data_IF_804974886037
#
_entry.id   IF_804974886037
#
_cell.length_a   1.000
_cell.length_b   1.000
_cell.length_c   1.000
_cell.angle_alpha   90.00
_cell.angle_beta   90.00
_cell.angle_gamma   90.00
#
_symmetry.space_group_name_H-M   'P 1'
#
loop_
_entity.id
_entity.type
_entity.pdbx_description
1 polymer ?
#
# COMPACT_ATOMS: atom_id res chain seq x y z
N UNK A 1 14.98 12.31 3.25
CA UNK A 1 14.02 12.00 2.14
C UNK A 1 13.98 13.22 1.39
N UNK A 2 15.26 13.75 0.72
CA UNK A 2 15.10 14.90 -0.31
C UNK A 2 14.84 14.39 -1.73
N UNK A 3 14.45 13.36 -2.21
CA UNK A 3 14.22 13.40 -3.44
C UNK A 3 12.91 13.24 -4.04
N UNK A 4 11.74 12.45 -3.48
CA UNK A 4 10.48 12.11 -3.47
C UNK A 4 9.68 12.90 -4.39
N UNK A 5 10.16 14.22 -4.64
CA UNK A 5 8.99 15.12 -5.36
C UNK A 5 10.20 15.37 -6.59
N UNK A 6 11.07 14.89 -6.74
CA UNK A 6 12.14 14.90 -7.74
C UNK A 6 11.67 14.14 -9.12
N UNK A 7 10.72 14.67 -9.97
CA UNK A 7 9.98 13.84 -11.26
C UNK A 7 11.16 13.52 -12.04
N UNK A 8 11.52 14.30 -12.34
CA UNK A 8 12.89 14.17 -13.31
C UNK A 8 14.36 13.23 -12.63
N UNK A 9 14.22 12.68 -11.41
CA UNK A 9 15.47 12.21 -10.63
C UNK A 9 15.28 10.03 -11.30
N UNK A 10 16.10 9.97 -12.44
CA UNK A 10 16.01 8.61 -13.04
C UNK A 10 16.29 7.60 -12.37
N UNK A 11 15.66 6.59 -11.16
CA UNK A 11 16.43 5.90 -10.21
C UNK A 11 16.46 4.48 -11.14
N UNK A 12 17.54 3.45 -10.76
CA UNK A 12 17.16 2.05 -11.70
C UNK A 12 15.72 1.35 -11.07
N UNK A 13 15.73 0.44 -11.94
CA UNK A 13 14.36 -0.21 -11.82
C UNK A 13 14.98 -1.62 -10.91
N UNK A 14 14.12 -1.65 -9.44
CA UNK A 14 14.26 -2.74 -8.65
C UNK A 14 14.08 -4.11 -9.49
N UNK A 15 14.90 -5.45 -9.04
CA UNK A 15 14.69 -6.91 -9.92
C UNK A 15 14.70 -7.63 -8.48
N UNK A 16 14.02 -8.89 -8.79
CA UNK A 16 14.42 -9.92 -7.75
C UNK A 16 15.66 -9.75 -7.82
N UNK A 17 16.47 -10.70 -8.74
CA UNK A 17 17.88 -10.88 -8.91
C UNK A 17 18.90 -9.33 -8.14
N UNK A 18 18.59 -8.18 -8.41
CA UNK A 18 19.23 -7.06 -8.13
C UNK A 18 18.84 -7.06 -6.88
N UNK A 19 17.92 -6.99 -5.97
CA UNK A 19 17.46 -6.65 -4.31
C UNK A 19 18.31 -8.04 -3.74
N UNK A 20 17.99 -9.13 -4.14
CA UNK A 20 18.27 -10.81 -3.59
C UNK A 20 20.15 -10.57 -3.73
N UNK A 21 20.90 -9.89 -4.81
CA UNK A 21 22.47 -9.75 -4.96
C UNK A 21 22.53 -8.50 -3.58
N UNK A 22 21.82 -7.57 -3.36
CA UNK A 22 21.98 -6.62 -2.21
C UNK A 22 21.50 -7.63 -0.48
N UNK A 23 20.60 -8.17 -0.70
CA UNK A 23 20.82 -9.17 0.53
C UNK A 23 21.73 -10.03 0.50
N UNK A 24 22.12 -10.77 -0.49
CA UNK A 24 23.14 -11.90 0.01
C UNK A 24 24.62 -11.14 0.26
N UNK A 25 24.76 -9.76 -0.51
CA UNK A 25 26.12 -8.73 0.29
C UNK A 25 25.66 -8.50 1.40
N UNK A 26 24.67 -7.98 1.86
CA UNK A 26 24.54 -7.82 3.43
C UNK A 26 24.67 -8.52 4.72
N UNK A 27 24.27 -9.72 3.74
CA UNK A 27 24.74 -11.35 5.32
C UNK A 27 26.24 -11.30 5.49
N UNK A 28 26.91 -10.90 4.77
CA UNK A 28 28.23 -11.09 4.72
C UNK A 28 29.16 -9.60 5.28
N UNK A 29 28.22 -9.17 5.73
CA UNK A 29 29.24 -7.65 6.56
C UNK A 29 28.73 -7.90 8.41
N UNK A 30 29.43 -6.93 9.17
CA UNK A 30 28.52 -6.75 10.61
C UNK A 30 27.77 -6.19 10.68
N UNK A 31 27.02 -5.89 11.47
CA UNK A 31 25.34 -6.00 11.34
C UNK A 31 25.12 -4.23 11.33
N UNK A 32 26.07 -3.51 11.67
CA UNK A 32 26.18 -1.81 11.80
C UNK A 32 25.95 -1.86 9.96
N UNK A 33 26.94 -2.18 9.24
CA UNK A 33 27.44 -2.24 7.85
C UNK A 33 26.14 -3.05 7.46
N UNK A 34 25.59 -3.90 8.01
CA UNK A 34 24.54 -4.71 7.29
C UNK A 34 23.46 -3.57 7.40
N UNK A 35 22.90 -3.06 8.23
CA UNK A 35 21.89 -2.42 8.69
C UNK A 35 22.12 -1.05 7.66
N UNK A 36 22.97 -0.54 7.31
CA UNK A 36 23.31 1.03 6.78
C UNK A 36 23.20 0.67 5.25
N UNK A 37 23.80 -0.68 4.64
CA UNK A 37 23.66 -1.20 3.50
C UNK A 37 21.91 -1.32 2.91
N UNK A 38 21.22 -2.20 4.04
CA UNK A 38 20.08 -2.36 3.56
C UNK A 38 19.25 -1.37 3.94
N UNK A 39 19.48 -0.26 4.75
CA UNK A 39 18.59 1.14 4.81
C UNK A 39 18.46 1.83 3.35
N UNK A 40 20.00 1.90 2.93
CA UNK A 40 20.35 2.78 1.72
C UNK A 40 19.36 2.64 0.39
N UNK A 41 18.91 0.85 0.59
CA UNK A 41 18.19 0.58 -0.46
C UNK A 41 16.69 -0.05 0.17
N UNK A 42 16.15 0.78 1.27
CA UNK A 42 15.24 0.39 1.46
C UNK A 42 15.07 -1.10 1.62
N UNK A 43 15.17 -1.69 2.50
CA UNK A 43 15.46 -3.11 2.66
C UNK A 43 15.64 -3.20 3.75
N UNK A 44 15.30 -4.43 4.29
CA UNK A 44 15.55 -5.09 6.10
C UNK A 44 16.32 -6.27 5.50
N UNK A 45 16.63 -6.87 7.10
CA UNK A 45 17.15 -8.18 7.15
C UNK A 45 16.41 -9.75 6.87
N UNK A 46 15.54 -9.59 5.73
CA UNK A 46 15.18 -11.03 5.61
C UNK A 46 15.20 -11.99 4.37
N UNK A 47 14.71 -12.68 4.52
CA UNK A 47 14.72 -13.98 2.94
C UNK A 47 13.38 -14.04 2.92
N UNK A 48 13.35 -13.33 1.55
CA UNK A 48 11.79 -13.13 0.76
C UNK A 48 11.27 -14.37 -0.21
N UNK A 49 10.52 -14.84 0.93
CA UNK A 49 9.95 -16.36 -0.04
C UNK A 49 9.47 -16.30 -1.51
N UNK A 50 9.01 -15.04 -1.51
CA UNK A 50 8.40 -14.26 -3.00
C UNK A 50 9.47 -14.31 -4.05
N UNK A 51 11.00 -14.53 -3.31
CA UNK A 51 12.28 -14.88 -4.55
C UNK A 51 12.58 -16.48 -5.26
N UNK A 52 11.92 -16.95 -4.30
CA UNK A 52 12.03 -18.27 -4.57
C UNK A 52 10.69 -19.87 -4.56
N UNK A 53 10.04 -18.72 -4.77
CA UNK A 53 8.59 -19.20 -5.03
C UNK A 53 8.16 -19.58 -6.09
N UNK A 54 7.67 -20.45 -7.30
CA UNK A 54 7.87 -20.43 -8.12
C UNK A 54 6.75 -19.68 -9.06
N UNK A 55 7.11 -18.71 -10.24
CA UNK A 55 6.46 -17.78 -11.09
C UNK A 55 6.26 -16.62 -10.49
N UNK A 56 7.07 -16.33 -9.31
CA UNK A 56 6.34 -15.24 -8.52
C UNK A 56 7.90 -14.41 -8.96
N UNK A 57 7.62 -13.03 -9.50
CA UNK A 57 8.42 -12.00 -8.62
C UNK A 57 7.75 -10.67 -8.48
N UNK A 58 8.30 -10.68 -6.83
CA UNK A 58 7.33 -9.42 -6.07
C UNK A 58 7.67 -7.76 -7.61
N UNK A 59 8.84 -7.66 -7.74
CA UNK A 59 8.81 -6.36 -8.39
C UNK A 59 7.97 -6.17 -9.91
N UNK A 60 8.05 -7.65 -10.60
CA UNK A 60 6.72 -7.48 -11.71
C UNK A 60 5.71 -7.47 -11.32
N UNK A 61 5.27 -7.88 -10.14
CA UNK A 61 3.89 -7.93 -9.36
C UNK A 61 3.29 -6.23 -9.06
N UNK A 62 4.48 -5.94 -8.20
CA UNK A 62 4.05 -4.37 -8.11
C UNK A 62 3.53 -3.53 -9.13
N UNK A 63 2.54 -2.89 -8.95
CA UNK A 63 2.11 -1.81 -10.20
C UNK A 63 1.40 -0.68 -9.50
N UNK A 64 0.76 -0.06 -10.41
CA UNK A 64 0.37 1.08 -10.40
C UNK A 64 -1.40 1.00 -10.08
N UNK A 65 -1.31 0.96 -8.77
CA UNK A 65 -3.35 0.59 -8.22
C UNK A 65 -3.75 1.95 -8.12
N UNK A 66 -4.86 2.02 -8.15
CA UNK A 66 -5.64 3.04 -8.34
C UNK A 66 -6.57 3.72 -6.71
N UNK A 67 -6.51 2.74 -6.23
CA UNK A 67 -7.40 2.56 -4.75
C UNK A 67 -5.50 3.60 -3.96
N UNK A 68 -4.74 2.72 -3.55
CA UNK A 68 -3.97 3.06 -2.91
C UNK A 68 -2.90 4.42 -3.64
N UNK A 69 -3.26 4.83 -4.83
CA UNK A 69 -2.30 5.99 -5.41
C UNK A 69 -3.15 7.16 -5.21
N UNK A 70 -4.87 6.97 -6.09
CA UNK A 70 -5.42 8.58 -6.00
C UNK A 70 -6.48 8.71 -5.22
N UNK A 71 -7.38 7.44 -4.59
CA UNK A 71 -8.07 7.18 -3.84
C UNK A 71 -7.90 7.35 -2.37
N UNK A 72 -7.45 6.85 -1.62
CA UNK A 72 -6.88 6.65 -0.33
C UNK A 72 -5.28 7.31 -0.22
N UNK A 73 -4.96 7.87 -1.35
CA UNK A 73 -3.50 8.54 -1.71
C UNK A 73 -3.76 9.90 -1.74
N UNK A 74 -3.66 10.02 -2.91
CA UNK A 74 -3.98 11.59 -3.20
C UNK A 74 -5.45 12.45 -2.97
N UNK A 75 -6.37 12.07 -3.13
CA UNK A 75 -7.63 12.24 -2.77
C UNK A 75 -7.96 12.41 -1.35
N UNK A 76 -7.81 11.00 -0.38
CA UNK A 76 -7.82 11.02 0.55
C UNK A 76 -7.03 11.37 1.66
N UNK A 77 -5.81 11.35 1.74
CA UNK A 77 -5.00 11.94 2.97
C UNK A 77 -4.60 13.44 2.62
N UNK A 78 -4.81 14.09 1.80
CA UNK A 78 -4.36 15.34 1.36
C UNK A 78 -5.62 16.08 0.89
N UNK A 79 -6.79 16.10 -0.47
CA UNK A 79 -7.70 16.61 -0.97
C UNK A 79 -8.40 16.77 -0.11
N UNK A 80 -9.15 16.06 0.49
CA UNK A 80 -10.43 15.48 1.35
C UNK A 80 -9.91 16.47 2.71
N UNK A 81 -9.01 16.24 3.08
CA UNK A 81 -8.50 17.30 4.05
C UNK A 81 -8.24 18.90 4.25
N UNK A 82 -7.85 19.05 2.70
CA UNK A 82 -8.10 20.47 2.82
C UNK A 82 -9.78 21.14 2.80
N UNK A 83 -10.57 20.08 1.92
CA UNK A 83 -11.65 20.42 1.76
C UNK A 83 -12.94 20.18 3.04
N UNK A 84 -12.30 19.27 3.95
CA UNK A 84 -12.64 19.55 5.51
C UNK A 84 -12.40 20.86 6.18
N UNK A 85 -11.28 21.46 6.28
CA UNK A 85 -11.39 22.54 6.67
C UNK A 85 -11.74 23.52 5.88
N UNK A 86 -11.53 23.16 5.02
CA UNK A 86 -12.24 24.61 3.95
C UNK A 86 -13.75 24.74 4.67
N UNK A 87 -14.69 23.37 4.72
CA UNK A 87 -16.02 23.06 4.90
C UNK A 87 -16.33 23.44 6.53
N UNK A 88 -15.37 23.42 7.25
CA UNK A 88 -15.32 23.20 8.60
C UNK A 88 -15.11 25.32 8.90
N UNK A 89 -13.88 25.50 8.32
CA UNK A 89 -13.69 27.09 9.04
C UNK A 89 -15.13 27.99 7.89
N UNK A 90 -15.45 27.77 6.36
CA UNK A 90 -16.60 28.73 5.95
C UNK A 90 -18.34 28.38 6.62
N UNK A 91 -17.96 27.15 7.87
CA UNK A 91 -19.55 26.92 8.10
C UNK A 91 -20.47 26.05 7.50
N UNK A 92 -20.03 25.56 6.54
CA UNK A 92 -20.41 24.91 4.82
C UNK A 92 -21.12 23.41 5.67
N UNK A 93 -20.31 23.06 6.46
CA UNK A 93 -20.28 21.11 6.68
C UNK A 93 -21.14 20.81 7.04
N UNK A 94 -22.19 21.35 7.33
CA UNK A 94 -23.75 20.41 7.65
C UNK A 94 -24.48 20.84 6.31
N UNK A 95 -24.37 22.01 5.49
CA UNK A 95 -25.03 21.90 4.14
C UNK A 95 -24.77 21.17 3.33
N UNK A 96 -23.26 20.78 2.98
CA UNK A 96 -22.40 19.71 2.34
C UNK A 96 -22.81 17.83 2.75
N UNK A 97 -22.98 17.78 4.12
CA UNK A 97 -23.55 16.82 4.23
C UNK A 97 -24.78 16.49 3.85
N UNK A 98 -25.86 17.38 3.93
CA UNK A 98 -27.37 17.38 3.95
C UNK A 98 -27.54 16.98 2.07
N UNK A 99 -26.23 18.19 1.62
CA UNK A 99 -26.56 17.38 -0.08
C UNK A 99 -26.32 16.13 -0.15
N UNK A 100 -24.85 15.50 0.35
CA UNK A 100 -23.74 13.94 -0.05
C UNK A 100 -25.15 13.07 0.71
N UNK A 101 -26.04 13.81 1.61
CA UNK A 101 -27.26 12.70 1.96
C UNK A 101 -28.06 12.56 0.95
N UNK A 102 -28.59 13.41 0.22
CA UNK A 102 -29.64 13.45 -1.15
C UNK A 102 -29.46 12.49 -2.12
N UNK A 103 -27.88 11.80 -2.24
CA UNK A 103 -27.69 11.05 -3.89
C UNK A 103 -28.24 9.65 -2.97
N UNK A 104 -28.86 8.87 -4.41
CA UNK A 104 -29.46 7.85 -4.05
C UNK A 104 -28.90 7.04 -3.90
N UNK A 105 -29.36 6.09 -2.76
CA UNK A 105 -28.63 4.85 -2.22
C UNK A 105 -28.60 3.59 -2.89
N UNK A 106 -27.51 2.88 -3.51
CA UNK A 106 -26.89 1.89 -4.39
C UNK A 106 -27.39 0.45 -3.32
N UNK A 107 -27.67 -0.30 -3.80
CA UNK A 107 -28.08 -1.44 -3.39
C UNK A 107 -26.75 -2.30 -3.39
N UNK A 108 -26.05 -2.31 -1.80
CA UNK A 108 -24.98 -3.15 -1.59
C UNK A 108 -23.92 -2.35 -1.78
N UNK A 109 -23.70 -0.84 -1.92
CA UNK A 109 -22.73 0.11 -1.46
C UNK A 109 -23.16 1.03 -0.14
N UNK A 110 -22.40 1.00 0.99
CA UNK A 110 -22.62 2.06 2.02
C UNK A 110 -22.96 3.58 1.58
N UNK A 111 -24.10 3.85 2.02
CA UNK A 111 -24.70 5.64 2.02
C UNK A 111 -23.55 5.98 2.71
N UNK A 112 -23.46 7.68 2.64
CA UNK A 112 -22.59 8.45 3.42
C UNK A 112 -23.05 9.46 3.64
N UNK A 113 -23.71 9.89 4.62
CA UNK A 113 -24.88 10.96 5.11
C UNK A 113 -24.25 11.91 5.56
N UNK A 114 -22.97 11.83 5.82
CA UNK A 114 -22.48 12.62 6.57
C UNK A 114 -20.67 12.45 6.75
N UNK A 115 -20.47 12.83 5.56
CA UNK A 115 -18.68 12.65 5.11
C UNK A 115 -18.22 13.12 5.93
N UNK A 116 -18.21 14.82 6.12
CA UNK A 116 -17.44 15.37 6.80
C UNK A 116 -16.81 15.64 8.19
N UNK A 117 -17.78 13.86 8.55
CA UNK A 117 -17.50 13.75 9.91
C UNK A 117 -16.22 12.41 9.76
N UNK A 118 -15.96 12.35 8.50
CA UNK A 118 -15.21 10.54 8.07
C UNK A 118 -13.43 11.43 8.13
N UNK A 119 -13.10 11.21 7.93
CA UNK A 119 -11.32 11.29 8.03
C UNK A 119 -11.34 9.93 6.91
N UNK A 120 -10.77 10.33 5.60
CA UNK A 120 -10.22 9.29 4.56
C UNK A 120 -9.09 8.92 4.42
N UNK A 121 -9.08 7.71 5.17
CA UNK A 121 -8.31 6.51 6.05
C UNK A 121 -8.38 5.28 5.39
N UNK A 122 -7.91 5.07 4.07
CA UNK A 122 -8.16 3.82 3.32
C UNK A 122 -9.36 2.78 3.73
N UNK A 123 -9.67 1.88 2.85
CA UNK A 123 -10.64 1.33 2.65
C UNK A 123 -11.94 0.90 3.66
N UNK A 124 -11.46 0.61 4.73
CA UNK A 124 -11.96 0.44 6.22
C UNK A 124 -11.79 1.48 7.70
N UNK A 125 -11.45 2.85 7.25
CA UNK A 125 -11.16 3.68 8.52
C UNK A 125 -10.18 3.29 9.40
N UNK A 126 -9.97 4.78 10.27
CA UNK A 126 -9.25 5.35 11.16
C UNK A 126 -7.85 5.25 11.14
N UNK A 127 -6.91 6.47 11.82
CA UNK A 127 -6.52 8.02 12.50
C UNK A 127 -5.45 8.36 12.43
N UNK A 128 -5.06 9.58 12.60
CA UNK A 128 -5.92 10.59 12.56
C UNK A 128 -5.02 11.58 12.18
N UNK A 129 -4.44 13.19 12.04
CA UNK A 129 -4.18 14.08 13.19
C UNK A 129 -3.61 15.24 13.12
N UNK A 130 -2.86 15.86 14.19
CA UNK A 130 -2.52 17.21 14.55
C UNK A 130 -1.52 18.00 13.03
N UNK A 131 -2.27 18.41 11.86
CA UNK A 131 -1.73 19.07 11.17
C UNK A 131 -0.09 19.95 10.84
N UNK A 132 0.85 18.81 11.56
CA UNK A 132 2.24 18.91 10.93
C UNK A 132 2.49 18.08 9.24
N UNK A 133 1.73 18.71 8.35
CA UNK A 133 1.86 18.36 6.65
C UNK A 133 2.74 18.83 5.98
N UNK A 134 4.21 18.06 6.03
CA UNK A 134 5.38 17.50 4.69
C UNK A 134 4.32 16.67 3.97
N UNK A 135 4.54 17.17 2.72
CA UNK A 135 3.99 17.01 1.29
C UNK A 135 5.10 15.24 0.48
N UNK A 136 5.36 15.00 1.83
CA UNK A 136 6.28 13.92 0.91
C UNK A 136 5.77 12.71 0.26
N UNK A 137 5.07 12.87 -0.72
CA UNK A 137 4.28 12.07 -1.80
C UNK A 137 5.53 11.16 -2.40
N UNK A 138 5.92 10.04 -1.33
CA UNK A 138 6.82 8.65 -1.81
C UNK A 138 5.87 8.15 -2.95
N UNK A 139 4.62 8.35 -3.03
CA UNK A 139 4.26 7.20 -4.29
C UNK A 139 3.84 8.46 -5.69
N UNK A 140 4.57 9.81 -5.28
CA UNK A 140 4.66 10.88 -6.64
C UNK A 140 5.42 10.23 -7.82
N UNK A 141 6.68 10.09 -7.11
CA UNK A 141 7.63 9.48 -8.00
C UNK A 141 7.20 8.10 -9.37
N UNK A 142 6.36 7.13 -8.31
CA UNK A 142 5.98 6.40 -9.73
C UNK A 142 5.22 6.50 -10.46
N UNK A 143 4.58 8.02 -10.62
CA UNK A 143 4.48 8.43 -12.20
C UNK A 143 5.37 8.56 -12.86
N UNK A 144 6.93 8.68 -12.92
CA UNK A 144 7.61 9.16 -13.76
C UNK A 144 7.51 7.42 -14.33
N UNK A 145 7.37 6.09 -13.87
CA UNK A 145 7.47 4.90 -14.09
C UNK A 145 6.14 4.26 -14.82
N UNK A 146 5.40 5.14 -14.44
CA UNK A 146 3.50 4.55 -15.12
C UNK A 146 3.91 4.60 -16.11
N UNK A 147 4.37 4.65 -17.50
CA UNK A 147 4.23 4.56 -18.60
C UNK A 147 4.80 3.16 -19.25
N UNK A 148 6.05 2.79 -18.33
CA UNK A 148 7.49 1.89 -18.40
C UNK A 148 6.18 0.63 -17.62
N UNK A 149 5.64 0.59 -16.96
CA UNK A 149 4.93 -0.32 -16.00
C UNK A 149 3.34 -0.93 -16.75
N UNK A 150 2.80 0.19 -17.72
CA UNK A 150 1.62 -0.02 -18.38
C UNK A 150 2.47 -0.66 -20.15
N UNK A 151 3.40 -0.81 -20.33
CA UNK A 151 4.30 -0.81 -21.37
C UNK A 151 4.79 -2.43 -20.97
N UNK A 152 5.27 -2.69 -19.64
CA UNK A 152 5.47 -4.31 -19.81
C UNK A 152 4.43 -5.23 -18.82
N UNK A 153 3.44 -4.38 -18.49
CA UNK A 153 2.68 -5.15 -17.56
C UNK A 153 1.22 -5.01 -18.00
N UNK A 154 0.66 -3.96 -19.11
CA UNK A 154 -0.08 -4.16 -19.77
C UNK A 154 -1.48 -3.39 -18.94
N UNK A 155 -2.91 -3.49 -19.58
CA UNK A 155 -3.72 -2.32 -19.02
C UNK A 155 -4.20 -3.23 -17.48
N UNK A 156 -4.64 -2.24 -16.44
CA UNK A 156 -4.47 -2.57 -15.00
C UNK A 156 -6.08 -3.28 -14.95
N UNK A 157 -6.67 -3.97 -15.61
CA UNK A 157 -8.13 -4.54 -15.62
C UNK A 157 -8.58 -5.50 -14.54
N UNK A 158 -7.57 -6.02 -13.99
CA UNK A 158 -7.51 -6.88 -13.42
C UNK A 158 -6.58 -6.14 -11.68
N UNK A 159 -5.91 -5.51 -11.50
CA UNK A 159 -4.92 -4.84 -10.77
C UNK A 159 -5.75 -3.97 -10.13
N UNK A 160 -7.35 -4.14 -9.55
CA UNK A 160 -7.79 -3.62 -8.35
C UNK A 160 -7.54 -4.49 -7.26
N UNK A 161 -6.67 -3.94 -6.12
CA UNK A 161 -6.10 -4.21 -5.00
C UNK A 161 -7.61 -4.77 -3.95
N UNK A 162 -8.61 -4.11 -4.16
CA UNK A 162 -10.06 -3.76 -3.04
C UNK A 162 -10.18 -5.22 -2.48
N UNK A 163 -9.90 -6.48 -3.43
CA UNK A 163 -10.27 -7.49 -2.87
C UNK A 163 -9.16 -8.68 -2.17
N UNK A 164 -7.77 -7.88 -2.66
CA UNK A 164 -6.61 -8.13 -2.02
C UNK A 164 -6.55 -7.65 -0.25
N UNK A 165 -7.18 -6.93 -0.37
CA UNK A 165 -6.89 -5.70 0.91
C UNK A 165 -7.23 -7.08 2.07
N UNK A 166 -8.69 -7.22 1.64
CA UNK A 166 -9.25 -8.06 2.78
C UNK A 166 -8.44 -9.04 3.28
N UNK A 167 -7.45 -9.87 2.30
CA UNK A 167 -6.42 -10.92 2.37
C UNK A 167 -5.41 -10.51 3.26
N UNK A 168 -4.39 -9.02 2.96
CA UNK A 168 -3.96 -8.62 3.56
C UNK A 168 -4.26 -8.27 5.06
N UNK A 169 -5.22 -7.69 5.38
CA UNK A 169 -5.86 -7.31 6.60
C UNK A 169 -6.14 -9.07 7.33
N UNK A 170 -5.86 -10.04 6.72
CA UNK A 170 -6.30 -11.72 7.54
C UNK A 170 -4.36 -12.01 8.11
N UNK A 171 -3.71 -11.46 6.92
CA UNK A 171 -2.18 -11.56 7.24
C UNK A 171 -1.78 -11.23 8.13
N UNK A 172 -1.85 -9.98 8.48
CA UNK A 172 -1.54 -8.73 8.89
C UNK A 172 -2.15 -9.28 10.76
N UNK A 173 -3.79 -9.60 10.67
CA UNK A 173 -3.86 -10.47 12.35
C UNK A 173 -3.38 -11.93 12.56
N UNK A 174 -2.74 -12.18 11.72
CA UNK A 174 -2.20 -13.29 11.78
C UNK A 174 -0.23 -13.21 12.14
N UNK A 175 0.29 -12.09 11.40
CA UNK A 175 0.99 -11.48 12.16
C UNK A 175 1.41 -11.12 13.40
N UNK A 176 0.57 -10.48 13.90
CA UNK A 176 0.21 -9.80 15.34
C UNK A 176 0.38 -11.08 16.34
N UNK A 177 0.32 -12.32 15.99
CA UNK A 177 -0.30 -13.66 16.66
C UNK A 177 1.59 -14.03 16.25
N UNK A 178 2.43 -13.84 15.77
CA UNK A 178 4.00 -14.37 15.88
C UNK A 178 4.62 -13.64 17.19
N UNK A 179 5.72 -14.81 17.19
CA UNK A 179 7.07 -13.79 17.77
C UNK A 179 7.72 -12.83 17.11
N UNK A 180 7.26 -12.77 15.81
CA UNK A 180 8.24 -11.32 15.40
C UNK A 180 9.47 -11.90 14.39
N UNK A 181 9.86 -13.27 14.86
CA UNK A 181 11.20 -13.74 14.20
C UNK A 181 10.59 -14.81 13.57
N UNK A 182 10.82 -14.60 11.87
CA UNK A 182 10.86 -16.18 10.71
C UNK A 182 8.80 -15.98 11.01
N UNK A 183 8.67 -14.62 10.77
CA UNK A 183 7.11 -14.38 10.73
C UNK A 183 5.81 -14.48 9.52
N UNK A 184 6.74 -14.95 8.74
CA UNK A 184 6.58 -15.50 7.33
C UNK A 184 6.47 -17.01 7.20
N UNK A 185 7.07 -18.07 7.72
CA UNK A 185 6.82 -18.97 7.88
C UNK A 185 6.29 -19.87 8.91
N UNK A 186 6.16 -18.88 10.19
CA UNK A 186 4.40 -19.19 11.14
C UNK A 186 3.22 -18.56 10.42
N UNK A 187 3.14 -17.74 10.17
CA UNK A 187 2.18 -17.44 9.04
C UNK A 187 1.45 -18.23 7.94
N UNK A 188 2.34 -18.79 6.92
CA UNK A 188 2.65 -19.52 5.80
C UNK A 188 1.87 -21.03 7.01
N UNK A 189 2.72 -21.74 7.89
CA UNK A 189 2.31 -22.84 9.06
C UNK A 189 0.78 -22.77 8.85
N UNK A 190 0.36 -22.24 9.49
CA UNK A 190 -0.99 -21.48 9.87
C UNK A 190 -2.46 -21.26 8.76
N UNK A 191 -1.58 -21.11 7.47
CA UNK A 191 -2.37 -21.07 6.22
C UNK A 191 -2.78 -22.55 5.98
N UNK A 192 -1.66 -23.01 6.06
CA UNK A 192 -1.06 -24.30 5.51
C UNK A 192 -2.01 -25.56 6.28
N UNK A 193 -2.27 -25.08 7.39
CA UNK A 193 -3.15 -26.06 8.51
C UNK A 193 -4.67 -25.68 8.29
N UNK A 194 -4.69 -24.62 8.17
CA UNK A 194 -6.31 -24.16 8.28
C UNK A 194 -6.73 -24.61 6.82
N UNK A 195 -8.03 -25.68 6.60
CA UNK A 195 -8.72 -25.88 5.39
C UNK A 195 -9.72 -24.64 4.81
N UNK A 196 -9.93 -23.69 5.52
CA UNK A 196 -10.39 -22.44 5.42
C UNK A 196 -9.81 -21.77 4.25
N UNK A 197 -8.58 -21.49 3.93
CA UNK A 197 -7.35 -21.33 2.96
C UNK A 197 -7.12 -21.68 2.10
N UNK A 198 -7.13 -22.85 2.33
CA UNK A 198 -6.19 -24.01 1.00
C UNK A 198 -6.63 -24.08 -0.25
N UNK A 199 -7.84 -23.49 -0.43
CA UNK A 199 -8.31 -23.32 -1.41
C UNK A 199 -8.14 -21.71 -2.38
N UNK A 200 -7.86 -20.87 -1.36
CA UNK A 200 -6.85 -19.50 -1.97
C UNK A 200 -5.73 -19.82 -2.58
N UNK A 201 -4.99 -20.76 -2.34
CA UNK A 201 -3.48 -21.30 -3.34
C UNK A 201 -4.21 -21.95 -4.60
N UNK A 202 -5.57 -21.87 -5.26
CA UNK A 202 -5.48 -22.56 -6.34
C UNK A 202 -6.16 -21.47 -7.31
N UNK A 203 -5.49 -20.54 -8.01
CA UNK A 203 -6.01 -19.60 -9.23
C UNK A 203 -5.56 -20.14 -10.27
N UNK A 204 -6.66 -20.52 -11.41
CA UNK A 204 -6.27 -21.29 -12.55
C UNK A 204 -5.92 -20.16 -13.96
#
# INVERSE_FOLDING_TARGET
HGDLHKLFKHSERRTSESMCRIVTRAAKLNVTDQEELLESYGLHNFEHFLWTFRHSDPYAAACYDLLHYFDGGKWGRHTWVLIKEYLQSGGLASKFNDYMNQFPRWRGLKHISSPTTIDYSEGQTFVHDALGKDFNFLKQHSLSHAIEDFMSKGTSRNMNTRVGEGFQQEVEKMYQKTNGKNAEHQVSDYFSINSKYSLVGRID
#
